data_IF_705103467735
#
_entry.id   IF_705103467735
#
_cell.length_a   1.000
_cell.length_b   1.000
_cell.length_c   1.000
_cell.angle_alpha   90.00
_cell.angle_beta   90.00
_cell.angle_gamma   90.00
#
_symmetry.space_group_name_H-M   'P 1'
#
loop_
_entity.id
_entity.type
_entity.pdbx_description
1 polymer ?
#
# COMPACT_ATOMS: atom_id res chain seq x y z
N UNK A 1 7.98 12.06 -19.01
CA UNK A 1 8.68 10.39 -19.01
C UNK A 1 6.62 9.63 -18.20
N UNK A 2 5.94 9.19 -19.20
CA UNK A 2 4.89 8.70 -18.44
C UNK A 2 5.41 7.86 -17.97
N UNK A 3 5.53 7.24 -16.18
CA UNK A 3 5.93 6.16 -15.12
C UNK A 3 3.87 5.49 -15.50
N UNK A 4 4.49 3.92 -15.60
CA UNK A 4 3.21 3.26 -15.58
C UNK A 4 3.82 1.95 -14.16
N UNK A 5 3.46 2.34 -12.99
CA UNK A 5 4.61 1.65 -11.82
C UNK A 5 3.76 -0.37 -12.03
N UNK A 6 4.26 -1.12 -11.44
CA UNK A 6 3.45 -2.49 -11.44
C UNK A 6 3.04 -2.09 -9.99
N UNK A 7 4.00 -1.54 -9.44
CA UNK A 7 2.80 -1.46 -7.94
C UNK A 7 3.32 -0.34 -7.05
N UNK A 8 2.35 0.49 -6.69
CA UNK A 8 2.12 1.63 -5.89
C UNK A 8 2.17 1.21 -4.09
N UNK A 9 3.20 1.96 -3.67
CA UNK A 9 3.28 1.87 -2.06
C UNK A 9 2.65 3.44 -2.06
N UNK A 10 1.74 3.49 -1.10
CA UNK A 10 0.80 4.76 -0.24
C UNK A 10 0.84 5.05 1.07
N UNK A 11 1.12 5.78 1.83
CA UNK A 11 1.05 6.88 2.60
C UNK A 11 -0.36 6.66 2.93
N UNK A 12 -0.62 6.78 4.39
CA UNK A 12 -2.41 7.17 4.87
C UNK A 12 -2.29 8.57 5.24
N UNK A 13 -1.36 8.60 6.01
CA UNK A 13 -1.13 9.71 6.84
C UNK A 13 0.06 11.01 6.16
N UNK A 14 -0.53 11.64 5.31
CA UNK A 14 0.09 12.62 4.56
C UNK A 14 -0.59 13.83 4.83
N UNK A 15 0.63 14.71 4.98
CA UNK A 15 0.41 16.53 5.90
C UNK A 15 -0.95 16.76 5.02
N UNK A 16 -1.34 16.99 3.35
CA UNK A 16 -2.33 17.60 2.78
C UNK A 16 -3.71 17.28 2.45
N UNK A 17 -3.48 15.47 2.46
CA UNK A 17 -4.55 14.71 1.62
C UNK A 17 -4.16 13.44 2.51
N UNK A 18 -5.28 12.50 2.54
CA UNK A 18 -5.45 11.83 3.19
C UNK A 18 -4.83 10.17 2.05
N UNK A 19 -4.32 9.59 2.32
CA UNK A 19 -3.69 8.72 1.13
C UNK A 19 -5.32 7.58 0.86
N UNK A 20 -6.23 7.66 1.20
CA UNK A 20 -7.88 7.14 0.82
C UNK A 20 -7.61 8.06 -0.14
N UNK A 21 -7.83 9.44 -0.23
CA UNK A 21 -8.37 10.16 -1.25
C UNK A 21 -7.14 10.26 -2.76
N UNK A 22 -6.20 10.09 -1.95
CA UNK A 22 -5.16 9.58 -3.34
C UNK A 22 -5.27 8.07 -4.15
N UNK A 23 -5.66 7.43 -3.01
CA UNK A 23 -6.15 5.89 -3.60
C UNK A 23 -7.04 6.10 -4.72
N UNK A 24 -8.43 6.64 -3.98
CA UNK A 24 -9.39 7.17 -4.94
C UNK A 24 -9.07 7.57 -6.20
N UNK A 25 -8.27 8.77 -6.66
CA UNK A 25 -8.08 9.29 -8.17
C UNK A 25 -7.21 8.66 -8.38
N UNK A 26 -6.39 7.57 -7.89
CA UNK A 26 -5.45 6.64 -8.75
C UNK A 26 -6.50 5.45 -9.40
N UNK A 27 -7.25 5.32 -8.53
CA UNK A 27 -8.54 4.04 -9.29
C UNK A 27 -9.12 4.77 -9.99
N UNK A 28 -9.66 6.04 -9.73
CA UNK A 28 -10.43 6.86 -11.24
C UNK A 28 -9.27 6.76 -12.59
N UNK A 29 -7.86 6.76 -12.51
CA UNK A 29 -7.22 6.85 -13.46
C UNK A 29 -7.21 5.56 -13.80
N UNK A 30 -7.64 5.56 -15.40
CA UNK A 30 -7.89 4.39 -16.53
C UNK A 30 -6.47 3.39 -17.02
N UNK A 31 -5.71 4.52 -16.55
CA UNK A 31 -3.94 4.00 -16.39
C UNK A 31 -3.43 3.45 -15.51
N UNK A 32 -3.94 3.73 -14.44
CA UNK A 32 -3.67 3.36 -13.19
C UNK A 32 -4.67 2.15 -12.55
N UNK A 33 -5.80 2.16 -12.63
CA UNK A 33 -6.86 1.67 -11.83
C UNK A 33 -6.44 0.12 -11.46
N UNK A 34 -6.05 -0.54 -12.56
CA UNK A 34 -5.40 -1.77 -12.64
C UNK A 34 -4.40 -2.05 -11.77
N UNK A 35 -3.39 -0.85 -11.10
CA UNK A 35 -2.11 -0.96 -10.27
C UNK A 35 -2.71 -1.36 -9.06
N UNK A 36 -2.06 -2.09 -8.14
CA UNK A 36 -2.03 -2.61 -6.79
C UNK A 36 -2.04 -1.73 -6.07
N UNK A 37 -2.05 -1.51 -5.11
CA UNK A 37 -2.13 -0.64 -4.04
C UNK A 37 -1.25 -0.95 -3.00
N UNK A 38 -0.61 -0.76 -2.31
CA UNK A 38 -0.31 -0.85 -0.75
C UNK A 38 0.01 -0.20 0.12
N UNK A 39 -1.04 -0.18 1.14
CA UNK A 39 -0.62 1.14 1.86
C UNK A 39 0.18 1.22 2.90
N UNK A 40 0.85 2.23 3.95
CA UNK A 40 1.99 1.87 4.90
C UNK A 40 1.22 2.70 5.41
N UNK A 41 1.37 2.88 6.91
CA UNK A 41 0.63 3.15 7.99
C UNK A 41 0.82 3.18 9.48
N UNK A 42 0.55 4.23 10.12
CA UNK A 42 1.05 3.92 11.68
C UNK A 42 0.10 3.85 12.74
N UNK A 43 -0.73 4.24 12.11
CA UNK A 43 -2.69 3.55 12.99
C UNK A 43 -2.16 1.73 13.43
N UNK A 44 -1.64 0.99 12.82
CA UNK A 44 -1.29 0.01 13.43
C UNK A 44 0.10 -0.53 14.26
N UNK A 45 -0.05 -0.61 15.57
CA UNK A 45 1.14 -1.43 16.17
C UNK A 45 1.13 -2.38 15.60
N UNK A 46 2.28 -2.83 15.72
CA UNK A 46 3.10 -3.93 15.32
C UNK A 46 2.89 -5.15 16.47
N UNK A 47 2.74 -4.72 17.59
CA UNK A 47 2.05 -5.68 18.48
C UNK A 47 0.92 -6.22 18.52
N UNK A 48 -0.41 -5.56 17.46
CA UNK A 48 -1.23 -6.48 17.58
C UNK A 48 -1.81 -7.52 15.95
N UNK A 49 -0.13 -7.54 15.40
CA UNK A 49 -0.23 -7.96 13.91
C UNK A 49 1.15 -8.53 13.82
N UNK A 50 0.84 -9.92 13.64
CA UNK A 50 2.62 -10.59 13.80
C UNK A 50 3.10 -10.27 12.49
N UNK A 51 4.12 -9.03 12.28
CA UNK A 51 4.91 -8.65 11.36
C UNK A 51 4.29 -9.05 9.85
N UNK A 52 2.88 -9.38 9.53
CA UNK A 52 2.45 -9.61 8.65
C UNK A 52 1.37 -8.28 7.81
N UNK A 53 1.20 -8.18 6.61
CA UNK A 53 0.22 -7.54 5.98
C UNK A 53 -0.87 -7.53 6.32
N UNK A 54 -1.91 -6.67 6.70
CA UNK A 54 -3.39 -6.55 7.16
C UNK A 54 -3.70 -6.57 5.54
N UNK A 55 -5.03 -7.07 5.24
CA UNK A 55 -6.49 -6.38 4.51
C UNK A 55 -7.45 -5.98 4.98
N UNK A 56 -7.13 -5.07 4.84
CA UNK A 56 -8.70 -4.09 5.02
C UNK A 56 -9.15 -3.97 4.33
N UNK A 57 -11.08 -4.30 4.07
CA UNK A 57 -11.87 -3.55 2.82
C UNK A 57 -10.94 -3.96 1.68
N UNK A 58 -10.00 -5.32 1.41
CA UNK A 58 -9.68 -5.53 -0.01
C UNK A 58 -8.45 -4.97 -0.19
N UNK A 59 -7.95 -4.02 0.70
CA UNK A 59 -6.66 -3.20 0.51
C UNK A 59 -5.27 -3.93 1.32
N UNK A 60 -4.50 -4.10 1.19
CA UNK A 60 -3.44 -4.38 1.85
C UNK A 60 -2.47 -3.13 2.67
N UNK A 61 -1.88 -3.58 4.05
CA UNK A 61 -1.63 -2.35 4.91
C UNK A 61 -0.47 -2.95 5.50
N UNK A 62 0.50 -2.16 5.91
CA UNK A 62 1.78 -2.18 6.15
C UNK A 62 1.90 -1.47 7.08
N UNK A 63 2.21 -2.04 8.23
CA UNK A 63 2.40 -0.98 9.93
C UNK A 63 3.89 -0.40 9.64
N UNK A 64 4.17 0.82 9.66
CA UNK A 64 5.30 1.76 10.55
C UNK A 64 5.92 1.43 11.74
N UNK A 65 6.91 1.31 11.73
CA UNK A 65 8.25 0.79 10.99
C UNK A 65 7.71 -0.05 10.17
N UNK A 66 7.94 -0.02 8.51
CA UNK A 66 8.16 -1.50 7.87
C UNK A 66 9.17 -2.15 8.14
N UNK A 67 9.40 -3.13 8.01
CA UNK A 67 10.83 -4.09 7.93
C UNK A 67 10.56 -4.59 6.34
N UNK A 68 12.12 -4.52 6.04
CA UNK A 68 12.55 -5.07 4.61
C UNK A 68 12.05 -6.10 3.66
N UNK A 69 12.00 -7.11 5.05
CA UNK A 69 12.18 -8.29 4.43
C UNK A 69 10.06 -8.50 4.67
N UNK A 70 9.88 -8.03 5.35
CA UNK A 70 8.20 -7.81 5.49
C UNK A 70 7.47 -6.99 3.96
N UNK A 71 8.51 -5.66 3.66
CA UNK A 71 7.63 -5.19 2.17
C UNK A 71 8.04 -5.72 1.17
N UNK A 72 8.80 -6.91 1.17
CA UNK A 72 10.23 -7.78 0.03
C UNK A 72 8.78 -8.43 -0.37
N UNK A 73 8.35 -9.07 1.19
CA UNK A 73 7.55 -10.95 0.91
C UNK A 73 6.10 -9.86 0.13
N UNK A 74 5.37 -8.77 0.81
CA UNK A 74 4.51 -8.13 0.00
C UNK A 74 4.31 -7.94 -1.72
N UNK A 75 5.74 -7.45 -2.20
CA UNK A 75 5.61 -6.71 -3.17
C UNK A 75 5.67 -8.42 -4.04
N UNK A 76 6.53 -9.17 -3.57
CA UNK A 76 6.98 -10.75 -4.02
C UNK A 76 4.89 -10.92 -4.41
N UNK A 77 4.12 -10.99 -3.30
CA UNK A 77 3.16 -11.87 -2.98
C UNK A 77 1.94 -10.68 -3.99
N UNK A 78 2.24 -9.65 -4.16
CA UNK A 78 1.16 -9.37 -4.99
C UNK A 78 1.48 -8.57 -6.81
N UNK A 79 2.83 -9.22 -6.58
CA UNK A 79 3.30 -8.80 -8.42
C UNK A 79 3.27 -10.29 -8.96
N UNK A 80 2.63 -11.18 -8.32
CA UNK A 80 2.90 -12.66 -8.56
C UNK A 80 4.57 -13.43 -8.87
N UNK A 81 4.55 -14.47 -8.21
CA UNK A 81 5.83 -14.96 -8.31
C UNK A 81 5.87 -15.61 -9.76
#
# INVERSE_FOLDING_TARGET
RECRPDLILLDIMMPDKSGDDVAQELRDDPKLSSIPIVFLTALVTQDETDSKASTIGGNIFLAKPVKAAALVAVIESVLGS
#
